data_IF_813309226867
#
_entry.id   IF_813309226867
#
_cell.length_a   1.000
_cell.length_b   1.000
_cell.length_c   1.000
_cell.angle_alpha   90.00
_cell.angle_beta   90.00
_cell.angle_gamma   90.00
#
_symmetry.space_group_name_H-M   'P 1'
#
loop_
_entity.id
_entity.type
_entity.pdbx_description
1 polymer ?
#
# COMPACT_ATOMS: atom_id res chain seq x y z
N UNK A 1 29.26 16.73 -7.42
CA UNK A 1 28.92 16.63 -7.71
C UNK A 1 28.47 16.58 -7.52
N UNK A 2 27.87 15.99 -7.63
CA UNK A 2 27.20 16.41 -7.73
C UNK A 2 27.17 16.40 -7.61
N UNK A 3 26.91 15.97 -7.69
CA UNK A 3 26.40 16.29 -8.45
C UNK A 3 25.83 16.83 -8.39
N UNK A 4 26.29 17.08 -9.01
CA UNK A 4 25.35 17.25 -8.99
C UNK A 4 24.54 17.34 -9.51
N UNK A 5 24.20 17.38 -9.57
CA UNK A 5 23.75 17.45 -10.02
C UNK A 5 22.78 16.88 -10.03
N UNK A 6 23.24 16.51 -10.00
CA UNK A 6 22.90 16.39 -10.45
C UNK A 6 21.70 15.64 -10.06
N UNK A 7 21.75 15.79 -9.23
CA UNK A 7 21.30 16.19 -9.17
C UNK A 7 20.76 15.77 -9.43
N UNK A 8 20.17 16.13 -9.24
CA UNK A 8 19.73 16.06 -9.89
C UNK A 8 18.78 15.06 -10.10
N UNK A 9 18.75 15.57 -10.18
CA UNK A 9 17.22 14.84 -10.24
C UNK A 9 16.93 14.04 -10.20
N UNK A 10 16.92 13.67 -10.31
CA UNK A 10 16.23 12.60 -10.83
C UNK A 10 15.50 12.43 -11.47
N UNK A 11 15.78 12.49 -11.31
CA UNK A 11 14.67 12.85 -11.94
C UNK A 11 13.29 12.08 -12.88
N UNK A 12 12.68 12.26 -12.26
CA UNK A 12 11.48 11.43 -13.19
C UNK A 12 11.01 11.75 -14.42
N UNK A 13 11.11 11.31 -15.37
CA UNK A 13 10.69 10.99 -16.76
C UNK A 13 8.98 11.80 -16.88
N UNK A 14 8.99 12.71 -17.70
CA UNK A 14 7.83 13.47 -17.83
C UNK A 14 6.69 12.57 -17.91
N UNK A 15 7.29 11.54 -19.24
CA UNK A 15 6.13 10.58 -18.89
C UNK A 15 5.89 9.83 -18.49
N UNK A 16 6.44 9.46 -17.33
CA UNK A 16 6.31 8.35 -15.71
C UNK A 16 5.60 9.20 -14.97
N UNK A 17 5.38 10.45 -14.98
CA UNK A 17 4.98 11.06 -14.20
C UNK A 17 3.66 10.59 -13.67
N UNK A 18 3.13 10.08 -12.07
CA UNK A 18 1.80 9.85 -11.92
C UNK A 18 1.49 11.12 -10.67
N UNK A 19 0.43 11.41 -10.89
CA UNK A 19 0.26 13.00 -9.55
C UNK A 19 -0.54 11.96 -8.11
N UNK A 20 -0.02 12.52 -7.05
CA UNK A 20 -0.39 12.08 -6.27
C UNK A 20 -1.89 11.77 -6.08
N UNK A 21 -2.67 12.50 -6.69
CA UNK A 21 -3.97 12.26 -7.08
C UNK A 21 -4.68 11.23 -7.72
N UNK A 22 -3.53 10.49 -8.84
CA UNK A 22 -3.86 9.40 -9.69
C UNK A 22 -3.18 8.38 -8.81
N UNK A 23 -2.65 8.13 -7.75
CA UNK A 23 -2.26 7.31 -7.08
C UNK A 23 -3.18 6.89 -5.64
N UNK A 24 -3.35 8.16 -4.91
CA UNK A 24 -4.01 7.64 -3.56
C UNK A 24 -5.52 7.80 -4.13
N UNK A 25 -6.24 7.98 -4.94
CA UNK A 25 -7.87 7.87 -5.03
C UNK A 25 -7.68 6.32 -5.39
N UNK A 26 -7.08 6.01 -6.43
CA UNK A 26 -7.92 4.28 -6.32
C UNK A 26 -6.92 3.41 -5.65
N UNK A 27 -5.74 3.92 -4.80
CA UNK A 27 -5.13 3.15 -3.12
C UNK A 27 -6.32 2.74 -2.55
N UNK A 28 -6.94 4.31 -2.16
CA UNK A 28 -7.94 3.82 -1.47
C UNK A 28 -8.88 3.42 -1.08
N UNK A 29 -9.53 3.28 -2.88
CA UNK A 29 -10.80 2.39 -3.76
C UNK A 29 -10.39 0.70 -3.19
N UNK A 30 -8.92 0.43 -3.94
CA UNK A 30 -8.32 -1.17 -3.75
C UNK A 30 -8.40 -1.32 -2.44
N UNK A 31 -7.89 -0.49 -1.25
CA UNK A 31 -8.00 -0.97 -0.12
C UNK A 31 -9.13 -1.29 0.11
N UNK A 32 -10.40 -0.22 0.31
CA UNK A 32 -11.80 -0.64 0.63
C UNK A 32 -12.31 -2.07 0.32
N UNK A 33 -11.94 -1.94 -1.14
CA UNK A 33 -12.82 -3.29 -1.41
C UNK A 33 -12.14 -4.34 -0.84
N UNK A 34 -10.46 -4.34 -1.02
CA UNK A 34 -10.03 -5.53 -0.16
C UNK A 34 -10.76 -5.97 1.14
N UNK A 35 -11.09 -4.82 1.88
CA UNK A 35 -11.39 -4.97 2.99
C UNK A 35 -13.09 -5.13 3.43
N UNK A 36 -13.68 -5.16 2.18
CA UNK A 36 -15.14 -4.63 2.19
C UNK A 36 -15.60 -3.56 2.95
N UNK A 37 -14.96 -2.68 3.22
CA UNK A 37 -15.07 -1.27 3.64
C UNK A 37 -16.30 -0.39 2.75
N UNK A 38 -17.19 -0.31 2.96
CA UNK A 38 -17.58 0.92 2.21
C UNK A 38 -17.18 2.16 2.25
N UNK A 39 -17.35 3.22 1.10
CA UNK A 39 -17.06 4.89 1.33
C UNK A 39 -17.98 4.80 2.63
N UNK A 40 -19.35 4.72 2.52
CA UNK A 40 -20.08 5.13 3.83
C UNK A 40 -18.86 5.19 5.32
N UNK A 41 -18.92 3.66 5.01
CA UNK A 41 -18.47 3.12 6.76
C UNK A 41 -16.91 3.70 6.85
N UNK A 42 -16.11 4.33 5.53
CA UNK A 42 -14.97 4.97 6.00
C UNK A 42 -14.83 5.41 6.25
N UNK A 43 -16.05 6.85 6.14
CA UNK A 43 -16.32 7.76 6.42
C UNK A 43 -17.03 8.45 7.41
N UNK A 44 -18.09 7.07 8.01
CA UNK A 44 -17.93 7.29 9.48
C UNK A 44 -16.36 7.18 10.38
N UNK A 45 -16.07 6.50 10.07
CA UNK A 45 -14.36 5.51 10.64
C UNK A 45 -13.66 6.79 10.65
N UNK A 46 -13.25 7.74 9.92
CA UNK A 46 -12.48 8.53 9.67
C UNK A 46 -12.93 10.00 9.88
N UNK A 47 -14.61 10.28 9.80
CA UNK A 47 -14.71 11.80 10.15
C UNK A 47 -14.87 12.11 8.83
N UNK A 48 -14.06 12.04 8.04
CA UNK A 48 -14.24 12.84 6.21
C UNK A 48 -15.35 12.79 5.83
N UNK A 49 -16.09 13.68 5.13
CA UNK A 49 -17.68 13.34 4.83
C UNK A 49 -17.67 12.18 3.44
N UNK A 50 -18.56 11.73 2.96
CA UNK A 50 -18.37 11.17 1.84
C UNK A 50 -18.43 11.63 0.44
N UNK A 51 -18.67 12.97 0.52
CA UNK A 51 -18.37 14.12 -0.82
C UNK A 51 -16.77 14.24 -0.64
N UNK A 52 -16.42 14.47 0.27
CA UNK A 52 -14.57 14.87 0.11
C UNK A 52 -14.05 13.30 0.00
N UNK A 53 -14.47 12.10 0.24
CA UNK A 53 -13.99 10.75 -0.12
C UNK A 53 -14.11 10.13 -1.41
N UNK A 54 -15.32 11.18 -1.93
CA UNK A 54 -15.21 10.74 -3.60
C UNK A 54 -14.45 11.48 -4.15
N UNK A 55 -14.31 12.55 -3.81
CA UNK A 55 -13.37 13.09 -4.19
C UNK A 55 -12.29 13.12 -4.80
N UNK A 56 -11.53 12.73 -3.35
CA UNK A 56 -10.05 11.92 -3.04
C UNK A 56 -10.05 10.66 -4.28
N UNK A 57 -11.20 10.12 -3.87
CA UNK A 57 -11.34 8.67 -4.95
C UNK A 57 -10.80 9.46 -6.59
N UNK A 58 -11.72 9.78 -6.75
CA UNK A 58 -11.63 10.58 -8.45
C UNK A 58 -10.56 11.52 -8.36
N UNK A 59 -9.77 11.51 -7.75
CA UNK A 59 -8.73 12.48 -8.15
C UNK A 59 -8.59 13.92 -8.27
N UNK A 60 -9.67 14.48 -7.61
CA UNK A 60 -10.46 15.65 -7.44
C UNK A 60 -9.53 16.25 -6.61
N UNK A 61 -9.49 15.76 -5.51
CA UNK A 61 -8.41 16.29 -4.11
C UNK A 61 -7.29 15.27 -3.98
N UNK A 62 -6.32 16.34 -3.67
CA UNK A 62 -5.02 15.49 -2.68
C UNK A 62 -5.58 15.65 -1.42
N UNK A 63 -5.28 14.32 -0.68
CA UNK A 63 -5.75 15.16 1.20
C UNK A 63 -4.13 15.40 1.71
N UNK A 64 -4.51 15.70 3.07
CA UNK A 64 -3.14 15.47 3.38
C UNK A 64 -2.58 14.86 3.84
N UNK A 65 -1.70 14.63 4.18
CA UNK A 65 -1.03 13.74 5.01
C UNK A 65 -2.24 13.35 6.65
N UNK A 66 -2.45 13.97 7.30
CA UNK A 66 -3.13 14.05 8.46
C UNK A 66 -4.53 13.20 8.06
N UNK A 67 -4.96 13.54 6.87
CA UNK A 67 -6.09 12.72 6.47
C UNK A 67 -5.83 11.26 5.86
N UNK A 68 -4.81 11.24 5.07
CA UNK A 68 -3.95 9.90 5.18
C UNK A 68 -3.44 9.08 6.47
N UNK A 69 -3.18 9.88 7.12
CA UNK A 69 -3.19 9.18 8.21
C UNK A 69 -4.57 8.63 9.05
N UNK A 70 -5.75 9.17 9.00
CA UNK A 70 -7.19 9.01 9.45
C UNK A 70 -7.41 7.78 8.94
N UNK A 71 -7.59 7.46 7.62
CA UNK A 71 -7.82 6.42 6.42
C UNK A 71 -6.88 5.44 6.71
N UNK A 72 -5.50 5.68 6.89
CA UNK A 72 -4.57 4.26 7.10
C UNK A 72 -5.24 3.66 8.54
N UNK A 73 -5.48 4.77 9.32
CA UNK A 73 -5.93 4.16 11.12
C UNK A 73 -7.18 3.08 10.78
N UNK A 74 -7.88 3.92 9.92
CA UNK A 74 -9.27 2.96 9.66
C UNK A 74 -9.23 1.61 8.93
N UNK A 75 -8.26 1.60 8.01
CA UNK A 75 -7.90 0.89 7.55
C UNK A 75 -6.79 -0.19 7.81
N UNK A 76 -6.51 -0.16 9.46
CA UNK A 76 -5.39 -0.98 9.87
C UNK A 76 -4.25 -0.92 9.53
N UNK A 77 -4.15 -0.05 8.65
CA UNK A 77 -2.41 -0.01 7.63
C UNK A 77 -1.22 1.27 7.88
N UNK A 78 -0.18 0.65 8.27
CA UNK A 78 0.45 1.83 8.13
C UNK A 78 0.51 2.90 6.38
N UNK A 79 1.01 4.25 7.21
CA UNK A 79 1.77 4.75 5.92
C UNK A 79 2.54 3.95 4.62
N UNK A 80 3.09 3.66 4.84
CA UNK A 80 4.37 2.64 4.03
C UNK A 80 3.37 1.89 3.45
N UNK A 81 2.87 0.72 4.12
CA UNK A 81 1.57 0.30 3.77
C UNK A 81 0.69 0.66 2.37
N UNK A 82 0.20 1.74 3.00
CA UNK A 82 -0.69 2.36 1.95
C UNK A 82 -0.21 2.74 0.63
N UNK A 83 1.35 3.45 1.04
CA UNK A 83 1.70 3.83 -0.48
C UNK A 83 3.07 2.65 -0.90
N UNK A 84 2.93 0.95 -0.35
CA UNK A 84 3.57 0.04 -0.75
C UNK A 84 2.19 -0.81 -2.06
N UNK A 85 2.51 -0.09 -3.42
CA UNK A 85 1.76 -0.32 -4.29
C UNK A 85 1.71 -1.65 -4.55
N UNK A 86 2.50 -2.96 -4.29
CA UNK A 86 2.33 -4.62 -4.20
C UNK A 86 2.85 -4.80 -2.71
N UNK A 87 2.28 -5.56 -2.10
CA UNK A 87 2.47 -6.24 -0.91
C UNK A 87 3.67 -7.27 -1.16
N UNK A 88 3.79 -7.88 -2.83
CA UNK A 88 5.35 -8.36 -2.92
C UNK A 88 5.74 -7.67 -4.29
N UNK A 89 7.13 -7.62 -4.09
CA UNK A 89 8.21 -7.13 -5.01
C UNK A 89 7.98 -7.78 -6.12
N UNK A 90 7.96 -6.97 -7.10
CA UNK A 90 7.21 -6.98 -8.56
C UNK A 90 7.96 -8.42 -9.04
N UNK A 91 9.21 -8.51 -8.72
CA UNK A 91 10.21 -9.34 -9.77
C UNK A 91 9.90 -11.37 -9.14
N UNK A 92 9.22 -11.05 -8.48
CA UNK A 92 8.55 -12.03 -7.31
C UNK A 92 8.01 -13.70 -8.49
N UNK A 93 8.61 -14.65 -8.36
CA UNK A 93 7.85 -16.19 -9.49
C UNK A 93 7.16 -16.27 -8.32
N UNK A 94 6.23 -17.23 -9.32
CA UNK A 94 4.76 -17.68 -9.26
C UNK A 94 5.34 -18.95 -7.57
N UNK A 95 6.49 -19.70 -7.54
CA UNK A 95 6.81 -20.41 -6.48
C UNK A 95 6.85 -19.59 -5.40
N UNK A 96 7.95 -18.05 -5.73
CA UNK A 96 8.24 -17.23 -4.46
C UNK A 96 6.90 -16.92 -3.77
N UNK A 97 5.55 -16.48 -4.41
CA UNK A 97 4.32 -15.83 -4.22
C UNK A 97 4.15 -17.00 -3.09
N UNK A 98 3.82 -18.26 -4.07
CA UNK A 98 2.79 -18.96 -2.86
C UNK A 98 3.42 -19.70 -1.99
N UNK A 99 4.91 -19.17 -1.75
CA UNK A 99 5.71 -19.52 -0.45
C UNK A 99 5.01 -18.54 0.93
N UNK A 100 4.90 -17.47 0.25
CA UNK A 100 4.50 -16.33 0.89
C UNK A 100 3.38 -16.20 1.45
N UNK A 101 2.20 -16.63 0.58
CA UNK A 101 1.41 -16.91 0.89
C UNK A 101 0.73 -17.99 1.79
N UNK A 102 1.33 -18.96 1.77
CA UNK A 102 1.61 -20.50 2.22
C UNK A 102 1.78 -19.68 4.04
N UNK A 103 3.02 -19.43 4.05
CA UNK A 103 3.61 -18.40 5.29
C UNK A 103 2.85 -17.69 6.12
N UNK A 104 1.36 -16.73 4.81
CA UNK A 104 1.33 -15.91 5.80
C UNK A 104 -0.42 -16.48 6.86
N UNK A 105 -0.18 -17.85 5.66
CA UNK A 105 -1.23 -18.40 6.62
C UNK A 105 -1.23 -19.60 7.93
N UNK A 106 0.25 -19.81 7.88
CA UNK A 106 0.73 -20.05 8.97
C UNK A 106 0.54 -19.26 10.37
N UNK A 107 0.56 -20.44 11.32
CA UNK A 107 0.64 -19.96 12.77
C UNK A 107 1.76 -19.79 13.42
N UNK A 108 2.33 -19.24 13.94
CA UNK A 108 3.50 -19.05 14.70
C UNK A 108 3.98 -20.44 15.03
N UNK A 109 3.82 -21.13 15.50
CA UNK A 109 3.99 -22.35 16.21
C UNK A 109 4.51 -23.49 14.82
N UNK A 110 3.41 -23.34 13.77
CA UNK A 110 3.61 -23.65 12.39
C UNK A 110 4.89 -23.25 11.59
N UNK A 111 5.10 -21.76 11.52
CA UNK A 111 6.17 -21.14 11.27
C UNK A 111 7.64 -21.82 11.47
N UNK A 112 7.61 -21.46 12.73
CA UNK A 112 9.19 -21.99 13.49
C UNK A 112 9.33 -23.39 13.13
N UNK A 113 8.38 -24.47 13.08
CA UNK A 113 8.16 -26.06 12.65
C UNK A 113 8.82 -25.65 11.36
N UNK A 114 8.26 -24.71 10.28
CA UNK A 114 8.94 -25.00 8.71
C UNK A 114 10.46 -24.64 8.87
N UNK A 115 10.61 -23.42 9.98
CA UNK A 115 12.16 -22.84 9.87
C UNK A 115 13.14 -23.76 10.05
N UNK A 116 12.62 -24.64 11.22
CA UNK A 116 13.41 -25.58 11.21
C UNK A 116 13.64 -26.53 10.18
N UNK A 117 13.04 -27.35 9.61
CA UNK A 117 12.93 -27.28 8.52
C UNK A 117 14.07 -27.17 7.53
N UNK A 118 13.76 -25.85 6.94
CA UNK A 118 14.33 -25.04 6.01
C UNK A 118 16.12 -24.92 6.38
N UNK A 119 16.23 -25.03 7.69
CA UNK A 119 17.62 -24.87 8.01
C UNK A 119 18.38 -26.08 8.00
N UNK A 120 17.74 -26.90 8.14
CA UNK A 120 18.20 -28.50 7.57
C UNK A 120 18.99 -28.48 6.86
N UNK A 121 18.48 -27.47 5.05
CA UNK A 121 19.23 -27.80 4.20
C UNK A 121 20.45 -27.02 3.78
N UNK A 122 20.93 -25.98 5.13
CA UNK A 122 21.89 -25.04 4.81
C UNK A 122 23.26 -25.94 5.12
#
# INVERSE_FOLDING_TARGET
>A
MYLSGELENPTIPENSQVSAADYIGPRIKELCDKQQITKYRLSQMTGVTQTVLSRIIKGENVPTIQTIEKICAALNISLAQFFAKDENPPDLTAEQKEIIETWNGLNPEERERLMKIIRTFQ
#
